data_IF_653543469957
#
_entry.id   IF_653543469957
#
_cell.length_a   1.000
_cell.length_b   1.000
_cell.length_c   1.000
_cell.angle_alpha   90.00
_cell.angle_beta   90.00
_cell.angle_gamma   90.00
#
_symmetry.space_group_name_H-M   'P 1'
#
loop_
_entity.id
_entity.type
_entity.pdbx_description
1 polymer ?
#
# COMPACT_ATOMS: atom_id res chain seq x y z
N UNK A 1 28.12 -61.47 1.07
CA UNK A 1 27.13 -61.67 1.46
C UNK A 1 26.01 -61.00 2.31
N UNK A 2 25.98 -61.71 3.20
CA UNK A 2 25.17 -61.63 4.75
C UNK A 2 25.49 -59.97 5.52
N UNK A 3 26.96 -59.97 5.21
CA UNK A 3 27.54 -58.55 5.66
C UNK A 3 26.98 -57.46 4.84
N UNK A 4 27.19 -57.96 3.40
CA UNK A 4 27.50 -56.60 3.02
C UNK A 4 25.55 -56.15 2.96
N UNK A 5 24.23 -56.93 2.79
CA UNK A 5 23.00 -56.38 2.79
C UNK A 5 23.13 -55.71 4.02
N UNK A 6 23.64 -55.83 5.46
CA UNK A 6 22.94 -55.58 6.50
C UNK A 6 23.71 -54.03 6.07
N UNK A 7 25.30 -53.81 5.54
CA UNK A 7 25.44 -52.53 5.64
C UNK A 7 24.78 -51.81 4.81
N UNK A 8 24.27 -52.26 3.53
CA UNK A 8 23.16 -51.18 2.77
C UNK A 8 22.20 -50.92 3.37
N UNK A 9 21.78 -51.99 4.08
CA UNK A 9 20.35 -51.75 5.04
C UNK A 9 20.61 -50.32 5.78
N UNK A 10 21.41 -50.75 6.56
CA UNK A 10 21.51 -49.47 7.44
C UNK A 10 22.27 -47.95 6.93
N UNK A 11 22.97 -48.18 5.95
CA UNK A 11 23.00 -46.40 4.85
C UNK A 11 21.97 -46.34 4.44
N UNK A 12 21.00 -47.05 3.94
CA UNK A 12 19.71 -46.79 3.09
C UNK A 12 18.91 -46.08 4.48
N UNK A 13 18.79 -46.69 5.76
CA UNK A 13 17.50 -45.75 7.01
C UNK A 13 18.66 -44.92 7.25
N UNK A 14 20.13 -44.65 7.46
CA UNK A 14 20.19 -43.65 7.72
C UNK A 14 20.05 -42.08 6.69
N UNK A 15 20.28 -42.63 5.59
CA UNK A 15 20.08 -41.23 4.19
C UNK A 15 18.24 -41.11 3.88
N UNK A 16 17.48 -42.23 4.25
CA UNK A 16 15.66 -42.05 4.80
C UNK A 16 15.87 -41.20 6.02
N UNK A 17 16.66 -41.29 6.77
CA UNK A 17 16.28 -40.30 8.37
C UNK A 17 17.30 -38.96 8.30
N UNK A 18 18.05 -38.91 7.25
CA UNK A 18 18.42 -37.85 6.76
C UNK A 18 17.79 -36.58 5.73
N UNK A 19 16.62 -37.69 4.91
CA UNK A 19 16.12 -36.97 4.02
C UNK A 19 14.65 -36.32 4.92
N UNK A 20 14.01 -37.36 6.21
CA UNK A 20 13.46 -36.97 6.80
C UNK A 20 13.44 -35.72 7.69
N UNK A 21 14.67 -35.71 8.34
CA UNK A 21 15.08 -34.67 9.50
C UNK A 21 15.25 -33.64 8.19
N UNK A 22 15.49 -33.29 7.18
CA UNK A 22 15.54 -32.40 5.91
C UNK A 22 14.38 -31.52 5.40
N UNK A 23 13.40 -32.75 4.90
CA UNK A 23 12.24 -32.58 5.13
C UNK A 23 11.19 -32.17 5.74
N UNK A 24 11.59 -32.50 7.35
CA UNK A 24 10.89 -31.61 8.34
C UNK A 24 11.56 -30.11 8.74
N UNK A 25 12.70 -29.87 8.68
CA UNK A 25 13.56 -28.68 8.42
C UNK A 25 13.28 -27.42 7.55
N UNK A 26 12.29 -28.07 6.27
CA UNK A 26 12.47 -27.65 5.15
C UNK A 26 10.56 -27.38 5.07
N UNK A 27 9.72 -28.14 5.25
CA UNK A 27 8.38 -27.93 5.30
C UNK A 27 7.77 -27.23 6.46
N UNK A 28 7.97 -26.02 6.43
CA UNK A 28 7.40 -24.86 7.14
C UNK A 28 6.97 -24.08 6.04
N UNK A 29 5.40 -24.69 6.46
CA UNK A 29 4.33 -24.49 6.54
C UNK A 29 3.74 -23.41 7.60
N UNK A 30 4.08 -21.96 7.38
CA UNK A 30 3.31 -21.22 7.81
C UNK A 30 3.18 -21.14 9.83
N UNK A 31 4.35 -21.74 9.95
CA UNK A 31 4.99 -21.03 11.79
C UNK A 31 5.65 -20.30 12.08
N UNK A 32 4.71 -19.47 12.18
CA UNK A 32 6.06 -18.05 13.04
C UNK A 32 6.85 -18.49 13.44
N UNK A 33 7.91 -17.68 12.63
CA UNK A 33 9.20 -17.58 13.19
C UNK A 33 9.80 -16.34 14.64
N UNK A 34 10.16 -17.29 15.81
CA UNK A 34 10.73 -16.16 16.67
C UNK A 34 12.22 -16.24 16.86
N UNK A 35 12.16 -14.84 17.15
CA UNK A 35 13.45 -14.47 17.68
C UNK A 35 13.66 -14.57 19.27
N UNK A 36 15.06 -15.18 19.60
CA UNK A 36 15.25 -14.66 21.19
C UNK A 36 16.04 -13.56 21.36
N UNK A 37 15.57 -12.67 21.93
CA UNK A 37 16.80 -11.48 22.28
C UNK A 37 16.33 -11.25 23.73
N UNK A 38 17.29 -10.99 24.45
CA UNK A 38 17.64 -10.43 26.00
C UNK A 38 16.77 -11.74 26.51
N UNK A 39 16.84 -12.81 26.38
CA UNK A 39 15.83 -14.09 27.10
C UNK A 39 14.12 -13.88 27.06
N UNK A 40 14.01 -12.81 26.19
CA UNK A 40 12.89 -12.80 25.63
C UNK A 40 12.63 -13.14 24.51
N UNK A 41 11.45 -14.39 24.45
CA UNK A 41 11.18 -15.02 22.94
C UNK A 41 10.21 -13.96 22.32
N UNK A 42 10.35 -13.89 21.71
CA UNK A 42 9.43 -12.60 20.75
C UNK A 42 9.12 -13.33 19.52
N UNK A 43 7.73 -13.47 18.91
CA UNK A 43 7.96 -13.38 17.31
C UNK A 43 8.61 -12.66 16.52
N UNK A 44 9.10 -13.16 15.55
CA UNK A 44 10.05 -12.15 14.65
C UNK A 44 8.37 -12.10 14.15
N UNK A 45 7.69 -10.13 14.70
CA UNK A 45 7.25 -9.02 14.82
C UNK A 45 6.57 -8.88 13.33
N UNK A 46 5.36 -9.74 13.14
CA UNK A 46 4.34 -8.70 12.16
C UNK A 46 5.00 -7.39 11.95
N UNK A 47 4.90 -6.81 10.83
CA UNK A 47 5.11 -5.13 10.91
C UNK A 47 4.82 -4.32 11.90
N UNK A 48 5.41 -4.13 12.72
CA UNK A 48 5.01 -3.40 14.29
C UNK A 48 3.54 -2.42 14.24
N UNK A 49 2.55 -3.15 14.61
CA UNK A 49 1.21 -2.57 13.99
C UNK A 49 1.30 -0.94 14.67
N UNK A 50 0.71 -0.16 13.92
CA UNK A 50 0.82 1.22 14.22
C UNK A 50 1.15 2.27 13.04
N UNK A 51 1.86 3.84 13.30
CA UNK A 51 1.85 4.71 12.60
C UNK A 51 3.56 4.30 11.81
N UNK A 52 4.40 3.79 12.69
CA UNK A 52 5.81 3.17 12.58
C UNK A 52 5.82 2.16 11.84
N UNK A 53 5.16 0.96 11.82
CA UNK A 53 5.09 -0.30 10.47
C UNK A 53 4.55 0.12 9.35
N UNK A 54 3.83 0.94 9.47
CA UNK A 54 3.34 1.64 8.18
C UNK A 54 4.58 2.67 7.25
N UNK A 55 5.54 3.22 8.08
CA UNK A 55 6.51 3.67 7.02
C UNK A 55 7.82 2.62 7.10
N UNK A 56 7.71 2.22 8.13
CA UNK A 56 8.91 0.91 7.75
C UNK A 56 8.20 -0.09 6.54
N UNK A 57 7.15 -0.74 6.61
CA UNK A 57 6.80 -1.31 5.69
C UNK A 57 6.55 -0.72 4.24
N UNK A 58 6.21 0.46 4.05
CA UNK A 58 5.79 1.07 2.70
C UNK A 58 7.04 1.82 2.10
N UNK A 59 8.24 2.68 2.99
CA UNK A 59 9.01 3.10 2.65
C UNK A 59 10.43 2.39 3.04
N UNK A 60 10.65 1.52 3.81
CA UNK A 60 11.58 0.88 4.11
C UNK A 60 12.08 1.31 5.60
N UNK A 61 11.10 2.73 6.07
CA UNK A 61 12.18 3.45 7.38
C UNK A 61 12.36 2.94 8.38
N UNK A 62 12.88 3.05 9.58
CA UNK A 62 12.57 3.15 10.89
C UNK A 62 12.80 4.73 11.55
N UNK A 63 11.41 5.56 11.54
CA UNK A 63 11.25 6.93 11.95
C UNK A 63 10.13 6.52 12.50
N UNK A 64 9.64 8.12 13.55
CA UNK A 64 9.00 8.81 13.85
C UNK A 64 8.39 9.22 13.49
N UNK A 65 8.27 9.88 12.26
CA UNK A 65 7.76 10.66 11.60
C UNK A 65 6.52 9.12 10.68
N UNK A 66 5.19 10.18 10.41
CA UNK A 66 4.28 9.50 10.03
C UNK A 66 3.11 9.69 9.12
N UNK A 67 3.23 8.95 8.39
CA UNK A 67 2.23 8.94 7.01
C UNK A 67 0.54 9.54 7.56
N UNK A 68 0.52 10.81 6.94
CA UNK A 68 -0.66 11.36 7.18
C UNK A 68 -1.55 11.74 6.13
N UNK A 69 -2.62 11.80 5.88
CA UNK A 69 -3.55 12.20 5.19
C UNK A 69 -4.76 13.29 5.42
N UNK A 70 -4.56 14.39 5.00
CA UNK A 70 -5.83 15.62 5.06
C UNK A 70 -6.89 14.99 4.53
N UNK A 71 -7.80 14.95 5.42
CA UNK A 71 -9.38 15.23 4.56
C UNK A 71 -9.46 16.09 3.69
N UNK A 72 -10.10 15.68 2.52
CA UNK A 72 -10.07 16.97 1.31
C UNK A 72 -11.37 17.73 2.17
N UNK A 73 -12.14 17.54 3.11
CA UNK A 73 -13.65 18.32 3.33
C UNK A 73 -13.29 18.48 5.02
N UNK A 74 -12.17 18.64 5.07
CA UNK A 74 -11.75 19.14 6.88
C UNK A 74 -10.30 19.42 7.00
N UNK A 75 -10.19 19.96 7.66
CA UNK A 75 -8.56 20.19 8.13
C UNK A 75 -8.06 19.76 8.47
N UNK A 76 -8.77 18.26 9.04
CA UNK A 76 -8.08 17.16 10.12
C UNK A 76 -7.24 16.28 9.12
N UNK A 77 -6.41 15.81 10.05
CA UNK A 77 -5.25 14.94 9.31
C UNK A 77 -5.29 13.56 9.68
N UNK A 78 -5.36 12.24 8.83
CA UNK A 78 -5.61 11.37 9.78
C UNK A 78 -3.77 10.41 9.43
N UNK A 79 -3.53 9.44 10.40
CA UNK A 79 -2.27 8.49 10.78
C UNK A 79 -2.70 7.29 9.57
N UNK A 80 -2.01 6.88 9.01
CA UNK A 80 -1.94 5.48 8.36
C UNK A 80 -1.43 4.48 9.71
N UNK A 81 -2.69 3.83 10.31
CA UNK A 81 -1.95 2.68 11.59
C UNK A 81 -1.57 1.25 11.17
N UNK A 82 -2.42 1.05 10.15
CA UNK A 82 -2.19 -0.14 9.82
C UNK A 82 -2.59 -0.96 7.97
N UNK A 83 -2.50 -1.95 8.00
CA UNK A 83 -2.72 -2.36 6.30
C UNK A 83 -4.08 -3.82 6.71
N UNK A 84 -4.86 -3.62 5.09
CA UNK A 84 -5.92 -4.23 4.72
C UNK A 84 -4.98 -5.43 4.01
N UNK A 85 -4.29 -6.62 4.17
CA UNK A 85 -4.18 -7.46 3.36
C UNK A 85 -4.58 -7.96 1.90
N UNK A 86 -5.11 -8.36 2.55
CA UNK A 86 -6.22 -8.48 0.91
C UNK A 86 -6.68 -7.89 0.19
N UNK A 87 -7.10 -6.94 0.62
CA UNK A 87 -6.98 -5.73 -0.28
C UNK A 87 -6.17 -4.89 -1.01
N UNK A 88 -4.89 -4.53 -0.57
CA UNK A 88 -3.24 -3.84 -0.37
C UNK A 88 -4.10 -2.49 0.10
N UNK A 89 -4.57 -2.82 1.33
CA UNK A 89 -4.81 -0.89 1.84
C UNK A 89 -3.98 -0.72 3.20
N UNK A 90 -3.39 0.19 2.85
CA UNK A 90 -2.69 0.92 4.17
C UNK A 90 -3.77 1.45 4.78
N UNK A 91 -4.51 1.46 6.16
CA UNK A 91 -5.59 2.36 6.77
C UNK A 91 -4.90 3.59 7.57
N UNK A 92 -6.23 4.13 8.06
CA UNK A 92 -6.51 4.96 9.35
C UNK A 92 -7.60 5.40 9.60
N UNK A 93 -8.23 4.87 10.94
CA UNK A 93 -9.36 5.15 11.11
C UNK A 93 -9.54 7.04 11.66
N UNK A 94 -10.74 7.36 11.95
CA UNK A 94 -10.83 9.21 11.99
C UNK A 94 -11.96 9.27 12.34
N UNK A 95 -12.26 10.42 13.54
CA UNK A 95 -13.50 11.09 14.15
C UNK A 95 -13.42 12.44 13.41
N UNK A 96 -14.32 12.62 12.76
CA UNK A 96 -14.45 14.12 12.82
C UNK A 96 -16.16 14.76 13.31
N UNK A 97 -16.14 15.07 14.38
CA UNK A 97 -17.31 15.79 15.59
C UNK A 97 -17.98 14.40 15.46
N UNK A 98 -19.11 14.01 15.08
CA UNK A 98 -20.13 13.04 14.74
C UNK A 98 -19.57 12.44 13.63
N UNK A 99 -18.77 12.63 12.50
CA UNK A 99 -18.73 11.33 11.80
C UNK A 99 -17.57 10.56 11.84
N UNK A 100 -17.53 9.49 11.63
CA UNK A 100 -16.15 8.15 11.80
C UNK A 100 -16.34 7.67 10.50
N UNK A 101 -14.90 7.28 10.33
CA UNK A 101 -14.68 6.73 8.73
C UNK A 101 -13.41 6.26 9.22
N UNK A 102 -12.78 5.64 8.18
CA UNK A 102 -11.72 5.35 7.66
C UNK A 102 -10.89 5.85 6.44
N UNK A 103 -9.61 6.06 6.50
CA UNK A 103 -8.84 6.91 5.20
C UNK A 103 -8.41 5.30 4.73
N UNK A 104 -8.34 4.85 3.63
CA UNK A 104 -7.66 3.61 2.91
C UNK A 104 -7.21 4.14 1.90
N UNK A 105 -5.58 3.84 1.59
CA UNK A 105 -4.57 3.94 0.76
C UNK A 105 -4.37 2.92 0.13
N UNK A 106 -4.67 3.02 -1.36
CA UNK A 106 -3.93 1.50 -2.01
C UNK A 106 -2.31 1.65 -2.40
N UNK A 107 -1.71 1.30 -1.66
CA UNK A 107 -0.52 1.02 -1.57
C UNK A 107 0.15 0.56 -2.75
N UNK A 108 -0.60 0.17 -3.79
CA UNK A 108 -0.11 -0.86 -4.85
C UNK A 108 -0.26 -0.32 -6.34
N UNK A 109 -0.94 1.30 -5.64
CA UNK A 109 -0.94 2.59 -6.82
C UNK A 109 -0.44 3.45 -6.68
N UNK A 110 0.75 3.14 -5.44
CA UNK A 110 1.66 4.43 -5.34
C UNK A 110 2.65 4.62 -7.03
N UNK A 111 2.73 5.58 -7.23
CA UNK A 111 3.30 6.23 -8.47
C UNK A 111 4.15 7.21 -8.27
N UNK A 112 5.32 6.95 -8.39
CA UNK A 112 6.60 8.20 -8.56
C UNK A 112 6.41 8.86 -9.52
N UNK A 113 6.44 10.74 -9.01
CA UNK A 113 6.82 11.42 -10.33
C UNK A 113 8.05 12.18 -10.31
N UNK A 114 8.32 12.13 -11.63
CA UNK A 114 10.04 12.12 -11.50
C UNK A 114 10.21 13.73 -12.14
N UNK A 115 9.73 14.75 -11.52
CA UNK A 115 9.57 16.47 -11.32
C UNK A 115 11.12 16.76 -10.90
N UNK A 116 11.76 17.78 -12.11
CA UNK A 116 12.83 18.37 -11.71
C UNK A 116 12.45 19.00 -10.76
N UNK A 117 13.95 19.28 -10.38
CA UNK A 117 14.34 19.93 -9.17
C UNK A 117 14.05 19.67 -7.46
N UNK A 118 13.64 17.91 -7.44
CA UNK A 118 13.29 17.55 -6.25
C UNK A 118 14.55 16.76 -6.15
N UNK A 119 15.91 16.79 -5.72
CA UNK A 119 17.48 15.96 -5.44
C UNK A 119 16.87 15.10 -4.44
N UNK A 120 16.38 16.25 -3.03
CA UNK A 120 16.12 15.68 -1.64
C UNK A 120 15.02 14.93 -1.29
N UNK A 121 14.14 14.69 -2.70
CA UNK A 121 12.74 14.90 -2.36
C UNK A 121 12.17 13.69 -3.80
N UNK A 122 11.54 12.07 -2.96
CA UNK A 122 10.45 11.98 -4.03
C UNK A 122 9.03 12.41 -3.99
N UNK A 123 8.63 12.90 -5.20
CA UNK A 123 6.79 13.16 -5.46
C UNK A 123 6.48 12.07 -5.99
N UNK A 124 4.70 11.57 -5.29
CA UNK A 124 4.29 10.53 -5.75
C UNK A 124 3.35 11.09 -5.70
N UNK A 125 2.38 10.50 -6.33
CA UNK A 125 0.69 10.22 -6.68
C UNK A 125 0.45 8.95 -6.26
N UNK A 126 -1.00 8.63 -5.48
CA UNK A 126 -1.53 7.43 -4.63
C UNK A 126 -3.07 7.51 -4.45
N UNK A 127 -3.85 6.90 -4.97
CA UNK A 127 -5.04 6.83 -4.43
C UNK A 127 -5.32 6.33 -3.11
N UNK A 128 -6.56 7.23 -2.51
CA UNK A 128 -6.70 6.71 -1.56
C UNK A 128 -8.32 7.44 -1.15
N UNK A 129 -8.91 6.58 -0.42
CA UNK A 129 -10.76 6.95 0.03
C UNK A 129 -10.93 7.37 1.33
N UNK A 130 -11.79 7.87 1.20
CA UNK A 130 -12.73 8.27 2.37
C UNK A 130 -13.57 7.60 2.74
N UNK A 131 -13.69 7.15 3.76
CA UNK A 131 -14.92 6.18 3.92
C UNK A 131 -15.93 6.85 5.31
N UNK A 132 -17.38 6.79 5.43
CA UNK A 132 -18.03 7.09 6.77
C UNK A 132 -18.68 6.51 7.15
N UNK A 133 -19.66 6.13 8.23
CA UNK A 133 -20.32 5.81 9.02
C UNK A 133 -21.51 5.68 7.94
N UNK A 134 -21.62 6.38 7.13
CA UNK A 134 -22.66 5.83 6.30
C UNK A 134 -22.12 4.82 4.81
N UNK A 135 -22.97 5.08 4.01
CA UNK A 135 -22.51 4.06 2.46
C UNK A 135 -21.60 4.38 1.70
N UNK A 136 -20.96 5.79 1.79
CA UNK A 136 -20.17 6.50 0.60
C UNK A 136 -18.85 5.87 0.97
N UNK A 137 -18.01 5.79 -0.18
CA UNK A 137 -16.29 5.68 -0.08
C UNK A 137 -16.45 6.70 -1.60
N UNK A 138 -15.72 7.18 -1.22
CA UNK A 138 -15.01 8.56 -1.96
C UNK A 138 -13.83 8.41 -1.83
N UNK A 139 -13.54 8.15 -3.57
CA UNK A 139 -11.59 8.36 -3.82
C UNK A 139 -11.07 9.30 -4.41
N UNK A 140 -10.05 9.34 -3.65
CA UNK A 140 -9.26 10.64 -4.46
C UNK A 140 -7.88 10.57 -5.00
N UNK A 141 -7.40 10.97 -5.75
CA UNK A 141 -5.73 10.99 -6.13
C UNK A 141 -4.87 12.16 -5.35
N UNK A 142 -4.36 11.43 -4.05
CA UNK A 142 -3.36 11.85 -3.47
C UNK A 142 -1.96 12.74 -3.80
N UNK A 143 -1.77 13.83 -3.73
CA UNK A 143 -0.45 14.04 -3.93
C UNK A 143 0.77 14.07 -2.60
N UNK A 144 1.76 13.08 -2.70
CA UNK A 144 2.65 13.37 -1.81
C UNK A 144 3.96 13.78 -1.99
N UNK A 145 4.87 14.48 -1.05
CA UNK A 145 6.14 14.49 -1.04
C UNK A 145 6.86 13.86 0.13
N UNK A 146 7.94 12.77 0.08
CA UNK A 146 8.65 12.11 0.83
C UNK A 146 9.84 12.90 0.78
N UNK A 147 10.13 13.10 1.83
CA UNK A 147 11.68 13.92 2.11
C UNK A 147 12.88 13.02 2.79
N UNK A 148 13.89 12.45 1.65
CA UNK A 148 14.95 11.89 2.25
C UNK A 148 15.69 11.84 3.38
N UNK A 149 15.97 13.26 3.61
CA UNK A 149 16.72 14.00 4.96
C UNK A 149 15.67 13.33 5.99
N UNK A 150 15.56 13.72 6.26
CA UNK A 150 13.83 14.01 7.63
C UNK A 150 13.06 12.70 7.35
N UNK A 151 12.79 12.12 6.12
CA UNK A 151 11.66 10.99 6.28
C UNK A 151 10.28 11.09 6.17
N UNK A 152 9.99 12.25 6.54
CA UNK A 152 8.60 12.97 6.12
C UNK A 152 7.92 12.54 5.11
N UNK A 153 6.47 12.41 5.38
CA UNK A 153 5.84 12.45 4.23
C UNK A 153 4.41 13.74 4.26
N UNK A 154 4.43 14.75 3.46
CA UNK A 154 3.98 15.78 3.39
C UNK A 154 3.15 16.03 2.41
N UNK A 155 1.74 15.32 2.74
CA UNK A 155 0.75 15.84 1.79
C UNK A 155 0.35 17.16 1.41
N UNK A 156 0.11 17.22 -0.02
CA UNK A 156 0.48 18.46 -1.02
C UNK A 156 -0.90 18.60 -1.87
N UNK A 157 -1.51 17.82 -2.24
CA UNK A 157 -2.98 18.01 -2.82
C UNK A 157 -3.21 16.96 -2.74
N UNK A 158 -5.03 16.94 -3.01
CA UNK A 158 -6.19 15.93 -3.58
C UNK A 158 -6.90 16.77 -4.87
N UNK A 159 -7.39 15.09 -5.44
CA UNK A 159 -8.03 15.32 -6.53
C UNK A 159 -9.50 13.95 -6.42
N UNK A 160 -10.46 14.86 -5.81
CA UNK A 160 -12.00 14.15 -6.15
C UNK A 160 -11.74 13.18 -7.43
N UNK A 161 -11.96 12.17 -7.45
CA UNK A 161 -12.16 11.15 -8.07
C UNK A 161 -13.23 10.41 -8.33
N UNK A 162 -14.29 10.22 -7.72
CA UNK A 162 -15.54 9.18 -7.32
C UNK A 162 -15.93 8.91 -6.42
N UNK A 163 -17.45 8.81 -5.91
CA UNK A 163 -17.56 7.71 -5.13
C UNK A 163 -17.91 6.07 -5.63
N UNK A 164 -17.60 5.05 -4.80
CA UNK A 164 -17.39 3.68 -5.51
C UNK A 164 -16.52 3.39 -6.64
N UNK A 165 -15.85 4.05 -7.59
CA UNK A 165 -14.86 3.84 -8.51
C UNK A 165 -13.89 2.91 -8.44
N UNK A 166 -13.82 2.23 -9.81
CA UNK A 166 -12.73 0.94 -9.22
C UNK A 166 -11.21 1.33 -10.58
N UNK A 167 -10.32 2.55 -9.10
CA UNK A 167 -9.19 2.46 -10.22
C UNK A 167 -8.02 1.45 -10.57
N UNK A 168 -8.11 1.18 -11.54
CA UNK A 168 -7.04 0.27 -12.79
C UNK A 168 -5.86 0.63 -12.19
N UNK A 169 -4.96 1.64 -13.16
CA UNK A 169 -4.03 2.23 -13.58
C UNK A 169 -3.56 3.92 -12.92
N UNK A 170 -2.77 4.08 -12.77
CA UNK A 170 -2.09 5.39 -12.37
C UNK A 170 -0.85 5.13 -13.58
N UNK A 171 -0.96 5.86 -15.08
CA UNK A 171 0.19 5.88 -15.84
C UNK A 171 0.92 7.06 -15.95
N UNK A 172 2.47 7.67 -15.77
CA UNK A 172 2.75 8.98 -15.84
C UNK A 172 2.84 8.82 -17.43
N UNK A 173 2.83 10.06 -18.07
CA UNK A 173 2.77 10.45 -19.68
C UNK A 173 4.11 10.45 -20.25
N UNK A 174 4.37 9.43 -21.05
CA UNK A 174 6.01 9.08 -21.85
C UNK A 174 5.97 9.75 -23.11
N UNK A 175 7.10 10.53 -23.37
CA UNK A 175 8.46 11.15 -22.21
C UNK A 175 7.51 11.74 -21.42
N UNK A 176 7.84 11.71 -20.06
CA UNK A 176 7.73 13.03 -18.50
C UNK A 176 8.26 14.22 -18.74
N UNK A 177 7.43 14.74 -19.79
CA UNK A 177 7.73 16.23 -20.44
C UNK A 177 6.86 16.86 -19.72
N UNK A 178 7.04 18.90 -19.57
CA UNK A 178 5.90 19.96 -19.35
C UNK A 178 4.90 19.48 -20.75
N UNK A 179 3.42 20.30 -20.28
CA UNK A 179 3.42 19.82 -18.74
C UNK A 179 3.17 18.52 -18.34
N UNK A 180 3.55 18.46 -17.39
CA UNK A 180 3.72 17.22 -16.96
C UNK A 180 2.30 16.41 -16.11
N UNK A 181 2.28 15.37 -16.78
CA UNK A 181 0.42 14.60 -16.46
C UNK A 181 0.28 13.46 -16.23
N UNK A 182 -0.39 12.93 -15.78
CA UNK A 182 -0.42 11.69 -15.60
C UNK A 182 -1.94 10.87 -16.31
N UNK A 183 -2.09 9.87 -16.55
CA UNK A 183 -3.30 9.41 -16.48
C UNK A 183 -3.69 8.20 -15.68
N UNK A 184 -4.99 8.45 -15.56
CA UNK A 184 -5.86 7.61 -14.43
C UNK A 184 -6.86 6.82 -15.46
N UNK A 185 -6.67 5.21 -15.55
CA UNK A 185 -7.41 4.60 -15.86
C UNK A 185 -8.53 3.95 -14.74
N UNK A 186 -10.08 4.26 -14.74
CA UNK A 186 -10.80 3.87 -13.61
C UNK A 186 -11.98 3.55 -14.78
N UNK A 187 -12.79 2.27 -13.66
CA UNK A 187 -13.99 2.09 -14.23
C UNK A 187 -14.89 3.06 -13.32
N UNK A 188 -15.97 3.34 -13.34
CA UNK A 188 -17.27 4.32 -12.88
C UNK A 188 -18.66 3.35 -13.13
N UNK A 189 -19.77 3.65 -12.60
CA UNK A 189 -21.10 3.38 -12.62
C UNK A 189 -21.39 4.26 -13.75
N UNK A 190 -21.93 3.28 -14.31
CA UNK A 190 -23.24 3.95 -15.88
C UNK A 190 -24.50 4.53 -15.08
N UNK A 191 -25.29 5.54 -15.73
CA UNK A 191 -26.58 5.91 -14.39
C UNK A 191 -27.59 5.01 -14.54
N UNK A 192 -27.54 3.95 -15.35
CA UNK A 192 -28.50 2.67 -15.02
C UNK A 192 -28.09 1.50 -14.07
N UNK A 193 -27.20 2.14 -13.74
CA UNK A 193 -26.65 0.48 -12.96
C UNK A 193 -26.63 0.83 -11.42
N UNK A 194 -26.79 -0.28 -10.73
CA UNK A 194 -27.33 -0.36 -9.49
C UNK A 194 -26.20 -0.22 -7.98
N UNK A 195 -26.18 0.38 -7.07
CA UNK A 195 -25.12 0.59 -6.57
C UNK A 195 -24.64 -0.38 -5.63
N UNK A 196 -25.46 -1.49 -5.91
CA UNK A 196 -24.69 -2.43 -5.09
C UNK A 196 -23.85 -3.70 -6.26
N UNK A 197 -23.73 -2.81 -7.15
CA UNK A 197 -23.12 -3.69 -8.35
C UNK A 197 -21.92 -3.18 -8.79
N UNK A 198 -20.68 -3.88 -8.49
CA UNK A 198 -19.31 -3.46 -8.96
C UNK A 198 -19.16 -2.37 -10.44
N UNK A 199 -18.33 -0.98 -10.17
CA UNK A 199 -18.42 -0.44 -11.59
C UNK A 199 -17.93 -0.70 -13.18
N UNK A 200 -18.36 -0.59 -14.21
CA UNK A 200 -18.11 -1.44 -15.32
C UNK A 200 -17.76 -0.46 -16.60
N UNK A 201 -18.16 0.56 -16.22
CA UNK A 201 -18.12 1.53 -17.03
C UNK A 201 -16.47 2.43 -16.88
N UNK A 202 -15.42 1.73 -17.57
CA UNK A 202 -14.27 2.30 -18.20
C UNK A 202 -13.84 3.76 -18.63
N UNK A 203 -13.09 4.54 -18.31
CA UNK A 203 -12.86 5.94 -18.63
C UNK A 203 -11.51 6.21 -18.39
N UNK A 204 -10.69 7.20 -19.06
CA UNK A 204 -9.62 7.93 -18.47
C UNK A 204 -9.71 9.37 -18.25
N UNK A 205 -8.79 9.71 -17.37
CA UNK A 205 -8.99 11.64 -16.70
C UNK A 205 -7.39 11.38 -16.68
N UNK A 206 -7.24 12.42 -17.21
CA UNK A 206 -5.93 13.41 -17.35
C UNK A 206 -5.62 14.32 -16.31
N UNK A 207 -4.69 14.25 -15.51
CA UNK A 207 -4.26 14.72 -14.34
C UNK A 207 -2.56 16.09 -14.52
N UNK A 208 -2.58 16.94 -14.79
CA UNK A 208 -1.21 17.79 -14.80
C UNK A 208 -1.13 18.08 -13.71
N UNK A 209 0.26 17.64 -12.91
CA UNK A 209 0.91 17.79 -11.68
C UNK A 209 2.03 18.78 -11.53
N UNK A 210 2.28 19.39 -10.95
CA UNK A 210 3.48 20.30 -10.89
C UNK A 210 3.85 19.83 -9.37
N UNK A 211 5.15 20.69 -8.84
CA UNK A 211 5.99 20.70 -7.54
C UNK A 211 4.91 20.36 -6.42
N UNK A 212 3.47 20.93 -6.26
CA UNK A 212 2.60 21.34 -5.26
C UNK A 212 1.20 21.08 -5.38
N UNK A 213 0.73 20.62 -6.69
CA UNK A 213 -0.91 21.29 -7.45
C UNK A 213 -0.74 19.55 -8.18
N UNK A 214 -2.09 19.11 -8.44
CA UNK A 214 -2.74 18.22 -8.47
C UNK A 214 -4.27 19.12 -9.52
N UNK A 215 -4.25 18.50 -11.31
CA UNK A 215 -5.25 19.67 -11.67
C UNK A 215 -5.64 18.67 -12.20
N UNK A 216 -7.05 18.28 -12.74
CA UNK A 216 -8.23 18.09 -13.86
C UNK A 216 -7.51 18.58 -15.45
N UNK A 217 -6.95 17.68 -15.66
CA UNK A 217 -7.60 18.23 -17.54
C UNK A 217 -8.41 18.55 -17.98
N UNK A 218 -8.94 20.16 -17.90
CA UNK A 218 -10.36 20.59 -18.27
C UNK A 218 -10.89 19.72 -19.62
N UNK A 219 -11.59 18.98 -19.29
CA UNK A 219 -12.86 18.15 -20.30
C UNK A 219 -13.14 19.06 -21.16
N UNK A 220 -12.38 18.67 -22.51
CA UNK A 220 -12.56 19.57 -23.88
C UNK A 220 -14.46 18.61 -24.49
#
# INVERSE_FOLDING_TARGET
>A
MKLFIRVAVVLGLVFLAVIALGIYRFNFTEDDLYVRENDMVRPLAEFDGGAKGVMKRLFSLDTREQFRIRLPDSNKSVTLTGFKEEQHLAFGEYQDEVVRGEVLLDYRKLTPLNLPGNAESMQFVVPFAVTTQGSGVFWYLGMFRFDYQTGAIAHLASQFLGDRIEIEAITPKEPFDPPYSVTLALKTRTQEQSMAEAPGEYMERTFFVTLTSILPSSSQ
#
